data_IF_132783086044
#
_entry.id   IF_132783086044
#
_cell.length_a   1.000
_cell.length_b   1.000
_cell.length_c   1.000
_cell.angle_alpha   90.00
_cell.angle_beta   90.00
_cell.angle_gamma   90.00
#
_symmetry.space_group_name_H-M   'P 1'
#
loop_
_entity.id
_entity.type
_entity.pdbx_description
1 polymer ?
#
# COMPACT_ATOMS: atom_id res chain seq x y z
N UNK A 1 12.87 7.10 -38.07
CA UNK A 1 12.30 5.97 -37.51
C UNK A 1 11.32 5.49 -37.17
N UNK A 2 10.18 5.39 -37.78
CA UNK A 2 8.92 5.22 -37.69
C UNK A 2 8.56 3.81 -36.81
N UNK A 3 8.16 3.93 -35.60
CA UNK A 3 7.53 2.29 -34.96
C UNK A 3 6.72 2.20 -35.59
N UNK A 4 6.45 0.66 -36.47
CA UNK A 4 5.59 -0.10 -37.16
C UNK A 4 4.42 -0.13 -36.23
N UNK A 5 3.41 -0.18 -36.34
CA UNK A 5 2.23 -1.03 -36.15
C UNK A 5 2.22 -2.19 -34.74
N UNK A 6 2.93 -2.85 -35.57
CA UNK A 6 3.38 -4.04 -34.93
C UNK A 6 4.46 -3.75 -33.58
N UNK A 7 5.41 -3.08 -33.56
CA UNK A 7 6.45 -2.88 -32.73
C UNK A 7 5.07 -2.01 -31.75
N UNK A 8 4.45 -0.95 -31.77
CA UNK A 8 3.48 -0.38 -31.02
C UNK A 8 2.41 -1.56 -30.26
N UNK A 9 1.60 -2.28 -30.69
CA UNK A 9 1.25 -3.66 -30.08
C UNK A 9 1.98 -4.20 -29.64
N UNK A 10 3.36 -4.77 -29.79
CA UNK A 10 4.29 -5.53 -28.89
C UNK A 10 4.78 -4.59 -27.77
N UNK A 11 5.07 -3.25 -27.97
CA UNK A 11 5.08 -2.89 -26.40
C UNK A 11 3.93 -2.77 -26.04
N UNK A 12 2.56 -2.32 -26.22
CA UNK A 12 1.71 -2.41 -25.42
C UNK A 12 1.08 -3.56 -24.74
N UNK A 13 1.42 -4.74 -25.24
CA UNK A 13 1.23 -5.72 -24.77
C UNK A 13 2.44 -6.30 -23.45
N UNK A 14 3.35 -5.90 -23.53
CA UNK A 14 4.69 -5.74 -22.86
C UNK A 14 4.30 -5.15 -21.65
N UNK A 15 3.54 -3.36 -21.67
CA UNK A 15 3.14 -2.78 -20.34
C UNK A 15 2.37 -3.81 -20.41
N UNK A 16 1.25 -4.09 -20.46
CA UNK A 16 -0.02 -4.76 -20.31
C UNK A 16 0.11 -5.83 -19.15
N UNK A 17 1.01 -6.60 -19.49
CA UNK A 17 1.64 -7.59 -18.70
C UNK A 17 2.42 -7.04 -17.48
N UNK A 18 3.18 -6.08 -17.32
CA UNK A 18 3.79 -5.39 -16.71
C UNK A 18 2.88 -4.51 -15.29
N UNK A 19 1.68 -4.04 -15.68
CA UNK A 19 0.85 -3.62 -15.57
C UNK A 19 -0.05 -4.77 -14.50
N UNK A 20 -0.17 -5.54 -15.14
CA UNK A 20 -0.99 -7.34 -14.48
C UNK A 20 -0.69 -7.53 -13.48
N UNK A 21 0.81 -7.90 -13.64
CA UNK A 21 1.77 -8.41 -12.52
C UNK A 21 1.54 -7.49 -11.28
N UNK A 22 2.11 -6.01 -11.39
CA UNK A 22 2.22 -5.55 -10.44
C UNK A 22 0.71 -5.38 -9.39
N UNK A 23 -0.89 -4.67 -10.37
CA UNK A 23 -1.78 -5.00 -9.65
C UNK A 23 -2.03 -6.41 -9.35
N UNK A 24 -1.70 -7.59 -9.66
CA UNK A 24 -1.99 -8.95 -8.79
C UNK A 24 -0.71 -8.92 -7.46
N UNK A 25 0.01 -8.52 -7.47
CA UNK A 25 1.32 -8.18 -6.24
C UNK A 25 0.49 -7.81 -5.46
N UNK A 26 -0.04 -6.22 -5.63
CA UNK A 26 -0.85 -5.64 -4.99
C UNK A 26 -1.93 -6.25 -4.03
N UNK A 27 -2.46 -6.64 -5.32
CA UNK A 27 -3.75 -7.48 -4.89
C UNK A 27 -4.01 -8.83 -3.72
N UNK A 28 -2.84 -9.34 -3.58
CA UNK A 28 -2.10 -10.89 -2.94
C UNK A 28 -1.66 -10.25 -1.77
N UNK A 29 -1.06 -8.65 -1.27
CA UNK A 29 -1.46 -8.48 0.06
C UNK A 29 -2.30 -8.35 1.01
N UNK A 30 -2.76 -9.18 2.64
CA UNK A 30 -3.54 -8.79 3.02
C UNK A 30 -3.92 -7.36 3.53
N UNK A 31 -5.19 -7.41 2.77
CA UNK A 31 -5.22 -5.81 3.36
C UNK A 31 -5.36 -5.24 4.43
N UNK A 32 -6.32 -6.41 5.78
CA UNK A 32 -6.11 -6.15 7.23
C UNK A 32 -5.49 -7.07 7.73
N UNK A 33 -4.44 -6.35 8.36
CA UNK A 33 -3.36 -6.69 9.23
C UNK A 33 -3.97 -6.41 10.85
N UNK A 34 -3.59 -7.76 11.69
CA UNK A 34 -3.93 -7.39 12.98
C UNK A 34 -2.85 -6.31 13.43
N UNK A 35 -2.79 -6.17 14.51
CA UNK A 35 -1.96 -5.12 15.44
C UNK A 35 -0.27 -5.57 14.98
N UNK A 36 0.02 -6.98 15.62
CA UNK A 36 1.25 -7.77 14.59
C UNK A 36 1.22 -7.00 14.10
N UNK A 37 0.85 -7.62 13.15
CA UNK A 37 1.18 -7.68 11.44
C UNK A 37 1.18 -6.04 10.95
N UNK A 38 0.88 -5.03 11.01
CA UNK A 38 0.70 -4.02 10.99
C UNK A 38 2.29 -2.73 11.16
N UNK A 39 2.48 -3.35 13.11
CA UNK A 39 3.30 -3.24 13.73
C UNK A 39 4.84 -3.59 12.24
N UNK A 40 4.98 -4.85 11.90
CA UNK A 40 5.57 -5.09 11.12
C UNK A 40 5.76 -4.67 9.74
N UNK A 41 4.85 -4.26 8.94
CA UNK A 41 4.43 -3.79 8.09
C UNK A 41 4.95 -1.90 7.96
N UNK A 42 4.27 -1.83 8.72
CA UNK A 42 5.01 0.16 9.09
C UNK A 42 6.01 0.10 9.85
N UNK A 43 6.95 -0.99 9.78
CA UNK A 43 8.09 -0.44 10.98
C UNK A 43 8.27 0.31 12.32
N UNK A 44 7.05 0.06 12.81
CA UNK A 44 7.12 1.48 13.90
C UNK A 44 6.19 0.26 15.36
N UNK A 45 6.33 1.00 16.40
CA UNK A 45 5.96 0.82 17.39
C UNK A 45 4.34 0.18 17.59
N UNK A 46 4.20 -0.61 18.76
CA UNK A 46 2.46 -0.82 18.85
C UNK A 46 2.01 1.05 19.83
N UNK A 47 2.87 1.40 20.27
CA UNK A 47 2.31 2.61 20.92
C UNK A 47 2.43 3.60 20.11
N UNK A 48 3.50 3.77 18.91
CA UNK A 48 3.20 4.52 17.22
C UNK A 48 2.11 4.47 16.90
N UNK A 49 1.80 3.24 16.77
CA UNK A 49 0.50 3.02 15.74
C UNK A 49 -0.23 3.00 16.17
N UNK A 50 -0.99 2.84 17.66
CA UNK A 50 -2.07 3.05 18.24
C UNK A 50 -2.19 4.32 18.34
N UNK A 51 -0.81 5.33 18.75
CA UNK A 51 -1.18 6.99 18.47
C UNK A 51 -1.90 7.42 17.37
N UNK A 52 -1.13 6.89 16.10
CA UNK A 52 -1.83 7.10 14.43
C UNK A 52 -2.96 6.93 14.34
N UNK A 53 -3.74 5.67 14.82
CA UNK A 53 -4.83 5.31 14.63
C UNK A 53 -5.89 6.15 15.63
N UNK A 54 -5.86 6.48 16.98
CA UNK A 54 -6.34 7.47 18.21
C UNK A 54 -6.27 8.84 17.86
N UNK A 55 -5.66 9.57 16.68
CA UNK A 55 -5.42 10.77 16.08
C UNK A 55 -6.28 10.64 14.81
N UNK A 56 -7.12 9.27 14.11
CA UNK A 56 -7.29 9.15 13.39
C UNK A 56 -6.85 8.90 11.57
N UNK A 57 -5.30 8.95 12.02
CA UNK A 57 -4.32 9.10 10.78
C UNK A 57 -4.31 7.90 9.66
N UNK A 58 -4.30 6.68 10.83
CA UNK A 58 -4.86 4.56 10.17
C UNK A 58 -6.13 4.45 10.83
N UNK A 59 -6.71 4.18 10.18
CA UNK A 59 -7.86 3.49 10.22
C UNK A 59 -7.74 2.26 10.62
N UNK A 60 -8.65 1.70 11.78
CA UNK A 60 -8.21 0.48 12.55
C UNK A 60 -9.94 0.12 12.53
N UNK A 61 -10.18 -1.02 12.86
CA UNK A 61 -11.78 -1.26 13.84
C UNK A 61 -11.28 -3.19 14.72
N UNK A 62 -12.18 -2.72 15.14
CA UNK A 62 -12.15 -4.23 16.32
C UNK A 62 -13.36 -5.17 15.60
N UNK A 63 -12.59 -6.51 15.31
CA UNK A 63 -12.86 -7.47 15.17
C UNK A 63 -13.16 -8.57 16.47
N UNK A 64 -13.92 -8.96 16.82
CA UNK A 64 -14.13 -10.21 17.82
C UNK A 64 -12.81 -9.73 19.03
N UNK A 65 -12.77 -8.65 19.54
CA UNK A 65 -12.14 -8.35 20.92
C UNK A 65 -10.67 -7.76 20.19
N UNK A 66 -10.55 -8.19 19.01
CA UNK A 66 -9.18 -8.40 18.19
C UNK A 66 -8.88 -6.60 17.40
N UNK A 67 -8.17 -5.88 17.19
CA UNK A 67 -7.80 -4.62 16.40
C UNK A 67 -7.47 -5.07 15.05
N UNK A 68 -8.31 -4.45 14.25
CA UNK A 68 -7.27 -4.85 12.33
C UNK A 68 -7.39 -3.48 11.79
N UNK A 69 -6.12 -3.62 11.49
CA UNK A 69 -5.51 -2.36 10.56
C UNK A 69 -5.84 -2.45 9.33
N UNK A 70 -6.35 -1.37 8.79
CA UNK A 70 -6.12 -1.03 7.10
C UNK A 70 -4.32 -0.91 6.56
N UNK A 71 -4.00 -1.74 5.67
CA UNK A 71 -2.93 -1.35 5.62
C UNK A 71 -2.89 -0.29 4.36
N UNK A 72 -4.18 0.07 3.58
CA UNK A 72 -3.69 0.99 2.65
C UNK A 72 -3.90 2.45 3.41
N UNK A 73 -4.74 2.48 4.36
CA UNK A 73 -4.76 3.84 5.07
C UNK A 73 -2.88 3.77 6.21
N UNK A 74 -1.93 3.25 6.25
CA UNK A 74 -0.42 3.01 6.74
C UNK A 74 -0.13 3.85 5.23
N UNK A 75 -0.38 2.94 4.62
CA UNK A 75 0.50 3.82 3.21
C UNK A 75 -0.09 5.17 2.71
N UNK A 76 -1.11 5.47 2.78
CA UNK A 76 -1.59 6.71 2.85
C UNK A 76 -0.78 7.87 3.67
N UNK A 77 -0.77 7.55 4.89
CA UNK A 77 -0.22 8.45 5.91
C UNK A 77 1.19 8.12 5.41
N UNK A 78 2.01 6.94 5.34
CA UNK A 78 3.55 7.42 4.88
C UNK A 78 3.55 8.19 3.94
N UNK A 79 2.47 8.30 2.85
CA UNK A 79 3.13 8.89 1.11
C UNK A 79 2.78 10.37 1.52
N UNK A 80 1.82 10.56 2.20
CA UNK A 80 1.78 12.23 2.82
C UNK A 80 2.62 12.69 3.95
N UNK A 81 3.25 12.01 4.67
CA UNK A 81 5.13 12.28 5.08
C UNK A 81 5.70 12.46 4.23
N UNK A 82 5.84 11.99 2.93
CA UNK A 82 6.84 11.83 2.08
C UNK A 82 6.87 12.83 1.21
N UNK A 83 5.68 13.40 1.07
CA UNK A 83 5.62 14.61 0.05
C UNK A 83 6.11 16.14 0.99
N UNK A 84 6.34 15.79 2.40
CA UNK A 84 6.73 17.25 3.09
C UNK A 84 7.80 17.39 3.50
N UNK A 85 9.06 17.00 2.49
CA UNK A 85 10.37 16.71 3.08
C UNK A 85 10.93 17.75 1.48
N UNK A 86 10.83 19.22 2.24
CA UNK A 86 11.95 20.05 1.41
C UNK A 86 13.20 19.46 1.28
N UNK A 87 13.52 18.93 0.10
CA UNK A 87 15.17 19.05 -0.27
C UNK A 87 15.72 19.93 -0.68
#
# INVERSE_FOLDING_TARGET
>A
MDLTHSEMEAMAAAIAGKVADTLRAEQTAQRWLTLEEAVEYARASKNSLRRWIDAGHIYAFRRTGKLIVDRESIDAWYSSEIINFPT
#
